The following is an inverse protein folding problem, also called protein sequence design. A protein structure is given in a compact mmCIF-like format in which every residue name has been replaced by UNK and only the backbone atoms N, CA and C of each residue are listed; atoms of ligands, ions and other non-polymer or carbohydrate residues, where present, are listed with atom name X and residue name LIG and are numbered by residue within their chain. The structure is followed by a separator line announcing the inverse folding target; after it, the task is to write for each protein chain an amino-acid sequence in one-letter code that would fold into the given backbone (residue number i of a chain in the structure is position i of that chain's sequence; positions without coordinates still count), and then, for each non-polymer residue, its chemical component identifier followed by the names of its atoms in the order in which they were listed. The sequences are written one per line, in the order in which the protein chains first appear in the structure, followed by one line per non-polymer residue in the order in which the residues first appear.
data_IF_543481630930
#
_entry.id   IF_543481630930
#
_cell.length_a   1.000
_cell.length_b   1.000
_cell.length_c   1.000
_cell.angle_alpha   90.00
_cell.angle_beta   90.00
_cell.angle_gamma   90.00
#
_symmetry.space_group_name_H-M   'P 1'
#
loop_
_entity.id
_entity.type
_entity.pdbx_description
1 polymer ?
#
# COMPACT_ATOMS: atom_id res chain seq x y z
N UNK A 1 20.42 4.42 1.37
CA UNK A 1 21.80 4.80 2.13
C UNK A 1 21.25 4.08 3.50
N UNK A 2 19.68 3.85 3.81
CA UNK A 2 19.84 3.16 4.90
C UNK A 2 19.96 3.52 6.04
N UNK A 3 19.32 4.62 6.39
CA UNK A 3 19.71 5.22 7.85
C UNK A 3 18.54 5.60 8.19
N UNK A 4 18.22 5.30 9.83
CA UNK A 4 17.42 5.75 10.61
C UNK A 4 17.92 6.71 11.35
N UNK A 5 17.22 8.23 11.10
CA UNK A 5 18.02 9.30 11.97
C UNK A 5 17.03 10.15 13.01
N UNK A 6 16.87 10.89 14.08
CA UNK A 6 16.40 11.78 14.60
C UNK A 6 17.06 12.95 14.84
N UNK A 7 16.43 13.94 14.74
CA UNK A 7 16.87 15.49 14.33
C UNK A 7 16.20 16.25 16.05
N UNK A 8 16.48 17.48 16.57
CA UNK A 8 16.02 17.73 17.79
C UNK A 8 15.14 19.04 16.84
N UNK A 9 14.05 18.57 16.83
CA UNK A 9 12.80 19.50 16.53
C UNK A 9 12.70 20.95 16.32
N UNK A 10 13.28 21.57 17.09
CA UNK A 10 13.58 22.85 17.07
C UNK A 10 15.12 23.77 16.44
N UNK A 11 16.28 22.60 16.01
CA UNK A 11 17.46 23.34 16.28
C UNK A 11 17.78 22.25 14.39
N UNK A 12 17.11 21.67 13.85
CA UNK A 12 17.43 20.35 13.20
C UNK A 12 18.51 19.38 13.58
N UNK A 13 19.23 19.97 15.18
CA UNK A 13 20.61 19.19 15.24
C UNK A 13 20.59 17.46 15.42
N UNK A 14 21.40 16.85 14.42
CA UNK A 14 21.39 15.59 14.56
C UNK A 14 21.74 15.14 16.19
N UNK A 15 20.68 13.96 16.51
CA UNK A 15 20.57 13.58 17.61
C UNK A 15 21.13 11.74 18.02
N UNK A 16 20.85 11.18 16.77
CA UNK A 16 21.69 9.83 16.32
C UNK A 16 21.08 9.62 15.26
N UNK A 17 22.20 8.69 14.54
CA UNK A 17 21.88 8.17 13.57
C UNK A 17 22.37 6.64 13.07
N UNK A 18 21.32 6.37 12.45
CA UNK A 18 21.67 4.43 12.59
C UNK A 18 21.29 3.85 11.46
N UNK A 19 22.38 2.98 10.96
CA UNK A 19 22.29 2.34 9.06
C UNK A 19 21.70 0.83 9.97
N UNK A 20 20.54 0.83 9.01
CA UNK A 20 20.05 -0.61 9.38
C UNK A 20 20.21 -1.41 8.22
N UNK A 21 20.53 -1.78 7.36
CA UNK A 21 20.95 -2.49 5.97
C UNK A 21 21.89 -1.97 5.25
N UNK A 22 22.82 -2.67 4.71
CA UNK A 22 23.37 -2.14 3.45
C UNK A 22 22.42 -2.05 1.91
N UNK A 23 23.01 -0.88 1.31
CA UNK A 23 21.80 -0.69 0.27
C UNK A 23 23.00 -1.79 -1.05
N UNK A 24 24.04 -2.03 -1.18
CA UNK A 24 24.70 -3.38 -1.63
C UNK A 24 24.16 -4.71 -1.70
N UNK A 25 23.39 -4.47 -0.93
CA UNK A 25 22.56 -6.29 -0.34
C UNK A 25 21.16 -5.72 -1.13
N UNK A 26 20.74 -4.36 -1.64
CA UNK A 26 19.19 -4.63 -2.63
C UNK A 26 18.38 -3.60 -1.41
N UNK A 27 18.30 -3.65 -0.02
CA UNK A 27 17.65 -2.57 0.64
C UNK A 27 17.65 -1.15 0.55
N UNK A 28 16.61 -0.63 0.63
CA UNK A 28 16.48 0.98 0.37
C UNK A 28 15.16 0.97 1.56
N UNK A 29 15.15 2.29 1.66
CA UNK A 29 13.81 3.14 2.53
C UNK A 29 12.81 3.58 1.88
N UNK A 30 11.62 3.75 1.81
CA UNK A 30 10.93 4.76 1.18
C UNK A 30 9.51 5.21 2.26
N UNK A 31 9.65 4.15 3.04
CA UNK A 31 8.16 4.01 3.83
C UNK A 31 8.79 5.09 5.68
N UNK A 32 7.47 5.91 5.75
CA UNK A 32 7.66 6.45 7.10
C UNK A 32 7.93 5.64 8.28
N UNK A 33 8.88 6.05 9.23
CA UNK A 33 8.79 5.36 10.78
C UNK A 33 7.25 5.75 11.17
N UNK A 34 7.07 5.20 12.43
CA UNK A 34 6.08 5.47 13.37
C UNK A 34 6.35 5.09 14.47
N UNK A 35 5.97 5.99 15.33
CA UNK A 35 6.17 5.37 17.17
C UNK A 35 4.65 4.83 17.75
N UNK A 36 5.23 3.68 18.22
CA UNK A 36 4.10 2.73 19.33
C UNK A 36 4.63 2.48 20.50
N UNK A 37 3.78 2.58 20.85
CA UNK A 37 3.70 2.04 22.63
C UNK A 37 5.27 2.73 22.81
N UNK A 38 6.09 3.61 22.77
CA UNK A 38 7.19 4.08 22.90
C UNK A 38 8.69 3.55 22.05
N UNK A 39 8.06 2.80 20.73
CA UNK A 39 8.91 1.88 20.16
C UNK A 39 8.54 3.00 19.11
N UNK A 40 10.27 3.14 18.23
CA UNK A 40 10.48 3.41 16.64
C UNK A 40 10.58 2.83 16.30
N UNK A 41 9.08 2.22 15.11
CA UNK A 41 9.21 1.03 14.05
C UNK A 41 9.49 1.48 12.84
N UNK A 42 10.41 0.93 12.35
CA UNK A 42 10.30 1.43 10.50
C UNK A 42 10.49 0.23 10.16
N UNK A 43 10.55 -0.01 8.49
CA UNK A 43 10.41 -1.14 7.30
C UNK A 43 11.21 -0.92 6.53
N UNK A 44 11.76 -1.71 5.65
CA UNK A 44 12.23 -1.49 4.52
C UNK A 44 12.20 -2.65 2.87
N UNK A 45 12.38 -1.44 1.84
CA UNK A 45 12.46 -1.73 0.57
C UNK A 45 13.39 -2.73 -0.22
N UNK A 46 13.30 -3.29 -1.02
CA UNK A 46 13.75 -3.70 -1.87
C UNK A 46 13.03 -5.49 -1.74
N UNK A 47 11.96 -5.72 -2.09
CA UNK A 47 11.62 -6.66 -2.43
C UNK A 47 12.15 -7.30 -3.98
N UNK A 48 11.89 -6.85 -5.32
CA UNK A 48 12.47 -7.05 -6.37
C UNK A 48 14.04 -7.29 -6.16
N UNK A 49 14.76 -7.18 -5.31
CA UNK A 49 16.99 -7.25 -5.18
C UNK A 49 16.87 -8.47 -4.34
N UNK A 50 16.00 -9.75 -4.48
CA UNK A 50 16.20 -10.99 -3.99
C UNK A 50 16.56 -10.94 -2.51
N UNK A 51 16.30 -9.83 -1.60
CA UNK A 51 15.78 -9.73 -0.21
C UNK A 51 14.76 -10.30 0.54
N UNK A 52 15.11 -10.19 1.86
CA UNK A 52 14.38 -10.46 3.01
C UNK A 52 14.25 -9.76 3.92
N UNK A 53 12.42 -9.30 3.58
CA UNK A 53 11.87 -8.18 3.84
C UNK A 53 12.10 -8.49 5.92
N UNK A 54 11.99 -6.85 6.74
CA UNK A 54 12.19 -6.85 7.73
C UNK A 54 11.52 -6.07 8.40
N UNK A 55 11.22 -5.63 9.91
CA UNK A 55 10.87 -4.38 10.71
C UNK A 55 12.09 -4.48 11.46
N UNK A 56 12.52 -3.68 12.19
CA UNK A 56 12.77 -3.22 13.13
C UNK A 56 12.51 -2.06 13.97
N UNK A 57 12.62 -2.47 15.32
CA UNK A 57 11.99 -1.87 16.04
C UNK A 57 13.16 -0.73 17.39
N UNK A 58 13.41 -0.01 17.52
CA UNK A 58 14.67 1.09 17.98
C UNK A 58 13.55 1.64 19.10
N UNK A 59 14.60 2.25 20.08
CA UNK A 59 14.55 3.18 21.75
C UNK A 59 14.71 4.97 20.40
N UNK A 60 13.40 4.89 20.30
CA UNK A 60 13.68 6.82 19.66
C UNK A 60 14.34 7.51 20.29
N UNK A 61 15.17 7.77 21.96
CA UNK A 61 15.43 8.63 22.49
C UNK A 61 17.21 8.35 22.05
N UNK A 62 17.65 7.00 22.12
CA UNK A 62 18.90 6.58 21.64
C UNK A 62 19.06 6.03 20.53
N UNK A 63 18.43 6.10 19.69
CA UNK A 63 18.49 4.59 18.16
C UNK A 63 18.82 3.37 18.63
N UNK A 64 18.99 3.16 19.26
CA UNK A 64 19.46 1.65 20.04
C UNK A 64 18.35 0.73 19.31
N UNK A 65 18.77 -0.22 18.72
CA UNK A 65 18.00 -1.09 18.42
C UNK A 65 17.45 -2.35 19.26
N UNK A 66 16.10 -2.59 19.66
CA UNK A 66 15.56 -3.05 20.67
C UNK A 66 15.15 -4.45 19.74
N UNK A 67 14.41 -5.37 18.38
CA UNK A 67 14.43 -6.12 17.46
C UNK A 67 14.40 -5.84 16.13
N UNK A 68 15.17 -7.09 15.81
CA UNK A 68 14.69 -7.07 14.57
C UNK A 68 13.52 -8.25 14.21
N UNK A 69 12.34 -8.20 13.30
CA UNK A 69 11.49 -9.00 13.08
C UNK A 69 11.53 -9.36 11.41
N UNK A 70 12.24 -10.62 10.90
CA UNK A 70 11.71 -10.63 9.43
C UNK A 70 10.69 -11.39 9.10
N UNK A 71 10.19 -11.13 7.70
CA UNK A 71 8.56 -11.11 7.42
C UNK A 71 8.50 -12.34 6.81
N UNK A 72 9.63 -12.93 6.39
CA UNK A 72 9.75 -14.77 6.19
C UNK A 72 10.16 -15.42 6.80
N UNK A 73 9.49 -16.38 7.32
CA UNK A 73 10.08 -17.00 8.43
C UNK A 73 11.67 -17.89 8.10
N UNK A 74 12.49 -18.18 8.60
CA UNK A 74 13.87 -18.94 8.66
C UNK A 74 12.62 -20.40 8.96
N UNK A 75 14.19 -21.72 8.65
CA UNK A 75 13.16 -23.37 9.00
C UNK A 75 13.46 -23.51 10.41
N UNK A 76 12.45 -23.98 10.80
CA UNK A 76 12.17 -24.06 12.22
C UNK A 76 11.13 -22.94 13.22
N UNK A 77 11.22 -22.11 12.38
CA UNK A 77 10.06 -21.01 12.80
C UNK A 77 8.36 -21.13 12.31
N UNK A 78 7.51 -20.70 13.10
CA UNK A 78 6.12 -20.38 12.85
C UNK A 78 6.20 -20.45 11.30
N UNK A 79 5.20 -20.87 10.61
CA UNK A 79 4.89 -20.51 8.63
C UNK A 79 6.55 -21.10 7.93
N UNK A 80 7.14 -21.07 8.27
CA UNK A 80 8.34 -22.03 7.49
C UNK A 80 7.83 -23.23 6.82
N UNK A 81 6.44 -24.35 7.18
CA UNK A 81 6.07 -24.90 6.67
C UNK A 81 5.65 -24.26 5.07
N UNK A 82 5.46 -23.44 4.93
CA UNK A 82 4.71 -22.93 3.60
C UNK A 82 6.02 -22.14 2.66
N UNK A 83 7.37 -22.73 3.14
CA UNK A 83 8.43 -22.51 2.26
C UNK A 83 9.01 -23.66 1.72
N UNK A 84 10.13 -24.08 0.74
CA UNK A 84 10.81 -25.19 0.40
C UNK A 84 11.88 -25.26 1.89
N UNK A 85 11.76 -27.02 2.25
CA UNK A 85 12.29 -27.17 3.28
C UNK A 85 13.83 -27.30 3.12
N UNK A 86 14.90 -28.04 1.82
CA UNK A 86 15.77 -28.07 1.34
C UNK A 86 16.13 -27.00 0.39
N UNK A 87 15.75 -25.48 0.23
CA UNK A 87 16.41 -24.40 -0.11
C UNK A 87 16.81 -23.72 0.40
N UNK A 88 17.26 -22.11 -0.19
CA UNK A 88 17.26 -20.95 0.38
C UNK A 88 16.42 -19.99 0.11
N UNK A 89 15.24 -20.41 -0.57
CA UNK A 89 14.39 -19.79 -1.22
C UNK A 89 14.13 -18.56 -0.12
N UNK A 90 13.75 -18.57 1.31
CA UNK A 90 13.58 -18.19 2.42
C UNK A 90 14.23 -16.87 2.55
N UNK A 91 15.93 -17.12 1.95
CA UNK A 91 16.83 -16.19 2.60
C UNK A 91 16.58 -14.64 1.74
N UNK A 92 15.76 -15.14 0.34
CA UNK A 92 15.30 -13.87 -0.61
C UNK A 92 14.44 -13.96 -1.45
N UNK A 93 13.09 -14.24 -0.69
CA UNK A 93 11.89 -14.58 -0.84
C UNK A 93 11.06 -13.40 -0.93
N UNK A 94 11.53 -12.16 -0.71
CA UNK A 94 10.94 -10.74 -0.96
C UNK A 94 9.93 -10.48 0.41
N UNK A 95 8.99 -9.81 0.72
CA UNK A 95 8.24 -9.62 1.63
C UNK A 95 8.49 -8.50 2.12
N UNK A 96 8.48 -6.87 1.20
CA UNK A 96 9.44 -5.68 1.77
C UNK A 96 8.20 -5.25 2.74
N UNK A 97 8.54 -4.31 3.75
CA UNK A 97 7.49 -3.35 4.22
C UNK A 97 7.93 -2.16 4.35
N UNK A 98 7.87 -1.95 2.88
CA UNK A 98 8.20 -0.55 2.70
C UNK A 98 6.92 0.65 2.70
N UNK A 99 5.82 0.66 3.59
CA UNK A 99 4.93 1.55 3.82
C UNK A 99 4.82 1.64 5.54
N UNK A 100 3.95 2.59 5.94
CA UNK A 100 3.81 2.93 7.39
C UNK A 100 2.61 1.92 7.84
N UNK A 101 3.36 1.25 8.84
CA UNK A 101 1.72 0.40 9.78
C UNK A 101 0.85 1.63 10.43
N UNK A 102 -0.35 1.11 11.20
CA UNK A 102 -1.28 1.69 11.64
C UNK A 102 -1.33 1.02 13.30
N UNK A 103 -1.64 1.61 14.07
CA UNK A 103 -1.28 1.31 15.44
C UNK A 103 -2.95 1.50 16.42
N UNK A 104 -2.80 0.62 17.25
CA UNK A 104 -4.10 0.08 18.38
C UNK A 104 -3.60 0.31 19.30
N UNK A 105 -4.03 1.46 20.46
CA UNK A 105 -3.37 1.79 21.91
C UNK A 105 -4.11 0.83 22.87
N UNK A 106 -5.39 0.38 22.26
CA UNK A 106 -5.78 0.07 23.22
C UNK A 106 -5.69 -1.76 23.43
N UNK A 107 -5.39 -1.45 22.22
CA UNK A 107 -4.68 -3.60 21.43
C UNK A 107 -3.88 -3.78 22.22
N UNK A 108 -2.57 -2.77 21.81
CA UNK A 108 -1.29 -2.62 22.34
C UNK A 108 -0.65 -3.44 20.95
N UNK A 109 -1.41 -3.53 19.85
CA UNK A 109 -0.64 -3.95 18.02
C UNK A 109 -0.65 -2.88 17.75
N UNK A 110 0.83 -3.13 16.86
CA UNK A 110 1.02 -2.50 15.49
C UNK A 110 0.36 -3.28 13.63
N UNK A 111 -0.32 -3.18 13.22
CA UNK A 111 -0.84 -3.73 11.59
C UNK A 111 0.20 -2.99 10.54
N UNK A 112 1.00 -4.40 10.27
CA UNK A 112 2.43 -3.96 9.29
C UNK A 112 1.80 -4.79 8.07
N UNK A 113 1.48 -4.33 6.69
CA UNK A 113 1.20 -4.65 5.49
C UNK A 113 3.00 -5.33 5.18
N UNK A 114 3.02 -6.18 4.26
CA UNK A 114 4.35 -7.17 3.82
C UNK A 114 4.45 -7.48 2.21
N UNK A 115 5.22 -7.05 1.63
CA UNK A 115 5.17 -7.17 -0.13
C UNK A 115 5.29 -8.24 -0.31
N UNK A 116 5.54 -8.27 -1.82
CA UNK A 116 5.34 -9.77 -2.98
C UNK A 116 6.32 -10.84 -2.37
N UNK A 117 6.09 -12.04 -2.72
CA UNK A 117 6.48 -12.76 -2.95
C UNK A 117 8.07 -12.60 -4.07
N UNK A 118 9.13 -13.39 -3.83
CA UNK A 118 10.14 -13.72 -4.71
C UNK A 118 10.50 -14.49 -5.27
N UNK A 119 11.06 -15.34 -6.26
CA UNK A 119 10.68 -14.41 -7.46
C UNK A 119 9.39 -14.74 -8.50
N UNK A 120 8.67 -13.57 -8.80
CA UNK A 120 7.33 -14.02 -9.13
C UNK A 120 7.36 -15.15 -9.98
N UNK A 121 8.53 -15.46 -10.51
CA UNK A 121 8.39 -17.18 -11.31
C UNK A 121 7.97 -17.84 -9.99
N UNK A 122 7.22 -18.67 -9.68
CA UNK A 122 6.57 -19.48 -8.35
C UNK A 122 7.45 -20.83 -8.30
N UNK A 123 8.43 -21.06 -8.73
CA UNK A 123 8.50 -22.48 -9.17
C UNK A 123 10.60 -23.00 -8.30
N UNK A 124 10.63 -21.24 -8.24
CA UNK A 124 11.89 -21.88 -7.27
C UNK A 124 11.32 -21.62 -5.36
N UNK A 125 10.22 -21.04 -5.03
CA UNK A 125 9.42 -21.44 -4.26
C UNK A 125 8.30 -22.93 -4.28
N UNK A 126 8.46 -23.86 -5.22
CA UNK A 126 7.69 -24.65 -5.60
C UNK A 126 5.88 -24.59 -5.42
N UNK A 127 5.57 -23.13 -5.81
CA UNK A 127 4.59 -22.97 -5.95
C UNK A 127 3.54 -23.02 -4.81
N UNK A 128 4.43 -22.93 -3.13
CA UNK A 128 3.81 -22.31 -1.72
C UNK A 128 3.37 -21.39 -1.59
N UNK A 129 2.45 -21.44 -0.44
CA UNK A 129 2.00 -20.23 -0.02
C UNK A 129 3.06 -18.96 0.33
N UNK A 130 3.97 -18.92 0.87
CA UNK A 130 5.82 -18.33 0.85
C UNK A 130 4.76 -17.47 2.26
N UNK A 131 4.45 -17.64 3.19
CA UNK A 131 4.14 -16.96 4.33
C UNK A 131 5.58 -15.83 4.40
N UNK A 132 5.35 -15.17 5.56
CA UNK A 132 4.70 -14.21 5.44
C UNK A 132 4.35 -12.95 4.46
N UNK A 133 4.55 -13.61 3.13
CA UNK A 133 4.79 -12.34 1.85
C UNK A 133 2.89 -12.01 1.39
N UNK A 134 2.53 -10.73 0.98
CA UNK A 134 1.56 -10.05 0.67
C UNK A 134 0.76 -10.45 1.85
N UNK A 135 0.90 -10.18 3.02
CA UNK A 135 0.33 -10.04 4.13
C UNK A 135 0.13 -9.27 5.19
N UNK A 136 -1.15 -9.03 5.81
CA UNK A 136 -0.57 -8.39 7.07
C UNK A 136 -0.34 -8.90 8.76
N UNK A 137 0.73 -7.88 9.18
CA UNK A 137 1.30 -8.99 10.12
C UNK A 137 0.52 -7.58 11.60
N UNK A 138 0.25 -8.73 12.69
CA UNK A 138 -0.21 -7.55 14.06
C UNK A 138 0.57 -7.84 14.87
N UNK A 139 1.61 -6.79 15.35
CA UNK A 139 2.93 -6.96 15.88
C UNK A 139 2.67 -6.81 17.09
N UNK A 140 3.25 -7.34 18.06
CA UNK A 140 3.12 -6.32 19.46
C UNK A 140 4.55 -5.43 19.14
N UNK A 141 4.44 -3.88 19.81
CA UNK A 141 5.08 -2.74 19.43
C UNK A 141 6.67 -3.11 20.12
N UNK A 142 6.91 -3.55 21.61
CA UNK A 142 7.95 -3.71 22.16
C UNK A 142 8.42 -5.22 22.09
N UNK A 143 8.31 -6.11 21.71
CA UNK A 143 9.04 -7.15 21.22
C UNK A 143 8.99 -7.77 20.00
N UNK A 144 8.19 -7.42 19.05
CA UNK A 144 8.13 -7.37 17.43
C UNK A 144 7.65 -8.97 17.25
N UNK A 145 6.61 -9.42 18.30
CA UNK A 145 5.93 -10.93 18.29
C UNK A 145 5.09 -10.61 17.48
N UNK A 146 4.64 -11.10 16.33
CA UNK A 146 3.38 -11.60 15.76
C UNK A 146 2.29 -12.40 16.41
N UNK A 147 0.97 -11.51 16.74
CA UNK A 147 -0.04 -11.63 17.11
C UNK A 147 -0.86 -12.31 16.38
N UNK A 148 -1.53 -12.04 15.43
CA UNK A 148 -1.71 -12.99 14.55
C UNK A 148 -1.54 -12.09 12.98
N UNK A 149 -2.20 -12.57 12.07
CA UNK A 149 -1.72 -12.64 10.52
C UNK A 149 -3.02 -13.11 9.45
N UNK A 150 -3.37 -12.50 8.27
CA UNK A 150 -4.17 -12.62 7.67
C UNK A 150 -2.59 -12.58 5.98
N UNK A 151 -3.03 -13.61 5.39
CA UNK A 151 -2.42 -13.47 3.92
C UNK A 151 -3.59 -13.09 3.09
N UNK A 152 -2.92 -12.26 2.43
CA UNK A 152 -4.31 -11.18 1.15
C UNK A 152 -3.95 -12.12 -0.02
N UNK A 153 -2.63 -12.40 -0.86
CA UNK A 153 -2.31 -13.46 -1.70
C UNK A 153 -1.67 -14.26 -1.56
N UNK A 154 -1.71 -15.54 -1.38
CA UNK A 154 -0.99 -16.88 -0.76
C UNK A 154 -0.17 -17.25 -2.63
N UNK A 155 1.31 -17.64 -2.30
CA UNK A 155 1.99 -17.80 -3.48
C UNK A 155 1.71 -16.78 -4.71
N UNK A 156 1.89 -15.72 -4.04
CA UNK A 156 2.32 -14.34 -5.29
C UNK A 156 2.72 -14.54 -6.30
N UNK A 157 2.23 -14.52 -7.73
CA UNK A 157 3.04 -14.33 -8.75
C UNK A 157 2.86 -13.19 -9.58
N UNK A 158 2.10 -12.04 -9.01
CA UNK A 158 1.53 -10.96 -9.59
C UNK A 158 1.78 -9.25 -8.94
N UNK A 159 2.82 -9.53 -8.07
CA UNK A 159 3.51 -8.42 -7.52
C UNK A 159 2.23 -7.49 -7.10
N UNK A 160 1.33 -8.23 -6.24
CA UNK A 160 0.72 -7.65 -5.48
C UNK A 160 1.06 -7.39 -4.24
N UNK A 161 1.95 -6.94 -3.50
CA UNK A 161 1.98 -6.31 -1.80
C UNK A 161 0.85 -6.10 -1.33
N UNK A 162 0.98 -6.51 -0.03
CA UNK A 162 -0.20 -6.10 0.88
C UNK A 162 0.47 -5.03 1.97
N UNK A 163 1.35 -4.15 1.64
CA UNK A 163 2.05 -3.38 2.43
C UNK A 163 1.01 -1.94 2.12
N UNK A 164 -0.33 -1.49 1.38
CA UNK A 164 -0.82 -0.65 1.63
C UNK A 164 -1.12 -0.18 3.28
N UNK A 165 -1.57 0.91 3.57
CA UNK A 165 -1.97 1.07 5.13
C UNK A 165 -3.51 0.40 5.52
N UNK A 166 -3.43 0.08 6.81
CA UNK A 166 -4.06 -0.66 7.60
C UNK A 166 -5.28 0.79 8.21
N UNK A 167 -6.98 0.82 7.58
CA UNK A 167 -7.24 1.99 8.74
C UNK A 167 -8.11 1.35 9.15
N UNK A 168 -8.04 1.92 10.69
CA UNK A 168 -8.50 1.09 11.97
C UNK A 168 -9.59 2.00 11.95
N UNK A 169 -10.86 1.02 12.26
CA UNK A 169 -12.45 1.76 12.68
C UNK A 169 -12.85 0.81 13.45
N UNK A 170 -14.07 1.60 14.15
CA UNK A 170 -14.74 0.44 14.67
C UNK A 170 -16.24 1.09 14.40
N UNK A 171 -17.02 -0.28 13.42
CA UNK A 171 -17.70 -0.23 12.90
C UNK A 171 -18.94 -1.28 13.13
N UNK A 172 -20.34 -1.18 12.86
CA UNK A 172 -21.33 -1.74 13.29
C UNK A 172 -21.54 -2.31 11.95
N UNK A 173 -21.12 -4.10 12.20
CA UNK A 173 -21.28 -5.09 11.32
C UNK A 173 -22.29 -6.59 11.85
N UNK A 174 -23.31 -6.43 11.05
CA UNK A 174 -24.18 -7.67 11.35
C UNK A 174 -24.80 -7.38 12.85
N UNK A 175 -25.24 -6.14 12.86
CA UNK A 175 -26.21 -5.86 14.20
C UNK A 175 -24.67 -5.58 15.71
N UNK A 176 -23.78 -5.83 15.14
CA UNK A 176 -22.29 -5.92 16.43
C UNK A 176 -21.55 -4.82 16.24
N UNK A 177 -20.95 -3.90 17.08
CA UNK A 177 -19.57 -3.15 17.08
C UNK A 177 -18.90 -4.22 17.37
N UNK A 178 -17.73 -3.90 15.76
CA UNK A 178 -16.73 -4.49 15.45
C UNK A 178 -15.74 -3.46 15.57
N UNK A 179 -14.56 -4.14 15.78
CA UNK A 179 -13.01 -3.26 16.15
C UNK A 179 -11.98 -4.13 14.61
N UNK A 180 -12.34 -3.19 13.37
CA UNK A 180 -12.27 -3.71 11.87
C UNK A 180 -11.00 -2.95 11.58
N UNK A 181 -10.13 -3.48 10.87
CA UNK A 181 -8.81 -2.90 9.97
C UNK A 181 -9.33 -3.64 8.54
N UNK A 182 -9.24 -1.99 7.63
CA UNK A 182 -9.63 -1.86 6.35
C UNK A 182 -8.50 -1.57 5.12
N UNK A 183 -8.20 -2.63 4.65
CA UNK A 183 -7.49 -2.26 2.99
C UNK A 183 -8.04 -2.20 1.47
N UNK A 184 -7.85 -1.33 0.87
CA UNK A 184 -7.74 -1.08 -0.23
C UNK A 184 -6.85 -2.09 -0.68
N UNK A 185 -6.60 -3.37 -1.12
CA UNK A 185 -5.38 -3.84 -1.40
C UNK A 185 -4.51 -3.94 -2.86
N UNK A 186 -3.56 -3.93 -3.19
CA UNK A 186 -3.06 -3.84 -4.70
C UNK A 186 -3.59 -5.22 -5.17
N UNK A 187 -3.94 -6.44 -4.95
CA UNK A 187 -4.49 -7.18 -6.09
C UNK A 187 -5.95 -6.82 -6.14
N UNK A 188 -6.56 -5.89 -6.11
CA UNK A 188 -7.75 -5.55 -6.64
C UNK A 188 -9.46 -5.91 -5.79
N UNK A 189 -9.02 -6.35 -4.33
CA UNK A 189 -10.30 -6.57 -3.58
C UNK A 189 -9.88 -6.03 -2.12
N UNK A 190 -10.73 -5.00 -1.78
CA UNK A 190 -10.71 -4.70 -0.60
C UNK A 190 -11.62 -5.19 0.30
N UNK A 191 -10.63 -5.45 1.31
CA UNK A 191 -10.16 -6.30 2.62
C UNK A 191 -10.61 -5.75 3.98
N UNK A 192 -11.64 -6.25 4.83
CA UNK A 192 -12.33 -5.92 6.08
C UNK A 192 -11.75 -7.22 6.69
N UNK A 193 -10.81 -6.83 7.98
CA UNK A 193 -10.89 -7.93 9.06
C UNK A 193 -10.52 -7.56 10.20
N UNK A 194 -11.18 -8.40 10.98
CA UNK A 194 -11.34 -7.99 12.45
C UNK A 194 -9.81 -7.73 12.97
N UNK A 195 -9.22 -6.58 13.50
CA UNK A 195 -8.08 -6.34 13.99
C UNK A 195 -7.83 -7.16 15.49
N UNK A 196 -8.96 -7.21 16.30
CA UNK A 196 -8.56 -8.05 17.39
C UNK A 196 -7.76 -9.55 17.06
N UNK A 197 -8.16 -10.15 15.73
CA UNK A 197 -7.63 -11.17 15.74
C UNK A 197 -7.41 -11.97 14.22
N UNK A 198 -7.16 -10.85 13.30
CA UNK A 198 -6.81 -10.89 12.01
C UNK A 198 -7.55 -11.44 11.19
N UNK A 199 -9.06 -11.70 11.57
CA UNK A 199 -9.68 -12.80 10.76
C UNK A 199 -10.79 -12.11 10.08
N UNK A 200 -11.21 -12.51 8.18
CA UNK A 200 -11.84 -12.03 7.64
C UNK A 200 -12.89 -11.62 7.93
N UNK A 201 -13.41 -10.90 7.41
CA UNK A 201 -14.96 -10.07 7.95
C UNK A 201 -15.36 -9.90 6.00
N UNK A 202 -15.03 -9.10 5.84
CA UNK A 202 -15.47 -9.25 3.83
C UNK A 202 -14.10 -9.19 2.97
N UNK A 203 -14.43 -9.03 1.77
CA UNK A 203 -13.35 -8.98 0.78
C UNK A 203 -14.15 -9.13 -0.77
N UNK A 204 -14.34 -8.04 -1.46
CA UNK A 204 -15.09 -7.10 -2.72
C UNK A 204 -14.17 -7.12 -3.43
N UNK A 205 -14.13 -7.03 -4.68
CA UNK A 205 -13.42 -6.87 -5.82
C UNK A 205 -13.69 -5.20 -5.87
N UNK A 206 -12.69 -4.16 -5.90
CA UNK A 206 -13.33 -2.64 -5.93
C UNK A 206 -12.93 -2.12 -7.46
N UNK A 207 -11.93 -3.31 -8.06
CA UNK A 207 -11.74 -2.82 -9.27
C UNK A 207 -11.97 -3.93 -10.34
N UNK A 208 -11.64 -3.69 -11.80
CA UNK A 208 -11.97 -5.32 -12.27
C UNK A 208 -10.33 -6.15 -12.09
N UNK A 209 -10.81 -7.69 -11.84
CA UNK A 209 -10.10 -8.60 -11.28
C UNK A 209 -10.50 -9.66 -11.89
N UNK A 210 -9.17 -10.30 -12.86
CA UNK A 210 -9.60 -11.28 -13.21
C UNK A 210 -8.33 -13.21 -13.02
N UNK A 211 -7.67 -12.80 -11.92
CA UNK A 211 -6.90 -13.51 -11.29
C UNK A 211 -7.75 -14.37 -10.45
N UNK A 212 -8.69 -13.72 -10.03
CA UNK A 212 -9.73 -14.42 -8.88
C UNK A 212 -10.65 -14.45 -9.03
N UNK A 213 -11.85 -15.11 -8.51
CA UNK A 213 -13.40 -14.89 -9.11
C UNK A 213 -14.19 -13.85 -7.80
N UNK A 214 -13.21 -14.78 -6.61
CA UNK A 214 -13.80 -14.14 -5.09
C UNK A 214 -12.83 -14.46 -4.28
N UNK A 215 -13.60 -14.04 -2.99
CA UNK A 215 -12.30 -13.69 -1.66
C UNK A 215 -13.41 -14.96 -1.10
N UNK A 216 -12.95 -16.56 -0.41
CA UNK A 216 -13.64 -17.45 0.23
C UNK A 216 -13.78 -17.14 1.61
N UNK A 217 -14.50 -16.79 2.00
CA UNK A 217 -15.23 -16.17 3.37
C UNK A 217 -14.93 -17.21 4.65
N UNK A 218 -14.81 -18.22 3.97
CA UNK A 218 -14.28 -19.75 5.26
C UNK A 218 -13.34 -20.23 5.12
N UNK A 219 -12.59 -19.94 4.33
CA UNK A 219 -11.01 -20.44 4.05
C UNK A 219 -10.52 -19.01 4.13
N UNK A 220 -10.86 -17.79 4.02
CA UNK A 220 -9.60 -16.98 3.81
C UNK A 220 -9.16 -16.53 2.24
N UNK A 221 -9.31 -17.51 1.76
CA UNK A 221 -8.38 -17.44 0.58
C UNK A 221 -9.00 -17.01 -0.84
N UNK A 222 -8.39 -16.47 -1.78
CA UNK A 222 -8.75 -16.67 -3.14
C UNK A 222 -9.59 -17.34 -4.06
N UNK A 223 -10.04 -17.48 -4.79
CA UNK A 223 -10.92 -18.78 -5.41
C UNK A 223 -10.44 -18.11 -7.25
N UNK A 224 -8.98 -18.80 -6.97
CA UNK A 224 -8.35 -18.88 -8.28
C UNK A 224 -9.03 -18.78 -9.65
N UNK A 225 -8.64 -18.02 -10.40
CA UNK A 225 -8.77 -18.60 -12.16
C UNK A 225 -8.11 -19.27 -12.83
N UNK A 226 -7.94 -19.48 -14.33
CA UNK A 226 -7.38 -20.41 -14.98
C UNK A 226 -6.11 -19.52 -15.13
N UNK A 227 -5.74 -18.19 -14.69
CA UNK A 227 -5.12 -17.50 -15.39
C UNK A 227 -3.44 -17.72 -14.76
N UNK A 228 -3.64 -18.24 -12.94
CA UNK A 228 -2.36 -18.68 -12.73
C UNK A 228 -1.69 -20.35 -13.27
N UNK A 229 -2.27 -20.87 -13.48
CA UNK A 229 -2.38 -21.97 -14.25
C UNK A 229 -1.65 -22.05 -15.77
N UNK A 230 -2.63 -20.94 -16.75
CA UNK A 230 -1.53 -20.71 -18.05
C UNK A 230 -0.41 -19.87 -17.69
N UNK A 231 -0.46 -19.08 -17.25
CA UNK A 231 1.18 -18.58 -16.54
C UNK A 231 2.06 -19.93 -15.91
N UNK A 232 1.79 -20.84 -15.44
CA UNK A 232 2.53 -21.72 -15.01
C UNK A 232 2.94 -22.46 -16.39
N UNK A 233 2.03 -22.68 -16.91
CA UNK A 233 2.33 -23.73 -18.41
C UNK A 233 3.29 -23.20 -19.09
N UNK A 234 3.94 -21.46 -18.58
CA UNK A 234 4.52 -20.11 -19.86
C UNK A 234 3.70 -20.16 -20.75
N UNK A 235 2.19 -19.28 -21.00
CA UNK A 235 1.94 -18.69 -21.61
C UNK A 235 1.96 -17.21 -20.67
N UNK A 236 1.55 -16.64 -22.17
CA UNK A 236 1.81 -14.89 -21.70
C UNK A 236 0.34 -14.88 -21.36
N UNK A 237 0.03 -14.19 -20.15
CA UNK A 237 -0.98 -14.12 -19.93
C UNK A 237 -1.38 -12.19 -19.37
N UNK A 238 -2.66 -12.12 -19.20
CA UNK A 238 -2.82 -10.45 -19.10
C UNK A 238 -3.56 -11.00 -17.88
N UNK A 239 -3.11 -9.81 -17.08
CA UNK A 239 -3.69 -9.86 -14.80
C UNK A 239 -4.11 -8.29 -15.33
N UNK A 240 -5.37 -8.77 -14.23
CA UNK A 240 -6.58 -7.60 -13.98
C UNK A 240 -6.42 -7.83 -12.45
N UNK A 241 -6.44 -6.74 -12.09
CA UNK A 241 -5.99 -5.24 -11.92
C UNK A 241 -4.02 -5.46 -12.20
N UNK A 242 -3.25 -4.93 -13.16
CA UNK A 242 -1.90 -5.00 -12.55
C UNK A 242 -1.65 -4.88 -11.86
N UNK A 243 -2.52 -3.05 -10.92
CA UNK A 243 -2.72 -2.71 -9.28
C UNK A 243 -3.82 -2.51 -9.30
N UNK A 244 -4.18 -2.35 -8.18
CA UNK A 244 -6.10 -1.68 -8.36
C UNK A 244 -5.52 -0.42 -7.26
N UNK A 245 -4.09 -0.40 -6.60
CA UNK A 245 -4.19 0.82 -6.19
C UNK A 245 -2.35 0.40 -6.10
N UNK A 246 -1.98 1.40 -5.21
CA UNK A 246 -0.04 1.12 -4.43
C UNK A 246 -0.41 2.50 -3.57
N UNK A 247 1.05 2.66 -3.00
CA UNK A 247 0.72 3.54 -2.40
C UNK A 247 0.15 5.20 -2.15
N UNK A 248 -0.86 4.81 -2.00
CA UNK A 248 -2.27 5.78 -2.36
C UNK A 248 -3.05 5.28 -1.16
N UNK A 249 -3.44 6.80 -0.23
CA UNK A 249 -4.20 6.16 1.12
C UNK A 249 -5.31 6.70 0.42
N UNK A 250 -6.30 5.57 1.28
CA UNK A 250 -7.61 5.27 1.14
C UNK A 250 -8.55 6.46 2.20
N UNK A 251 -9.69 7.37 2.40
CA UNK A 251 -10.20 7.65 3.46
C UNK A 251 -11.11 7.24 4.01
N UNK A 252 -11.72 7.38 4.98
CA UNK A 252 -13.12 6.95 6.03
C UNK A 252 -13.51 7.96 6.24
N UNK A 253 -15.15 7.97 5.58
CA UNK A 253 -16.15 8.34 6.37
C UNK A 253 -16.65 7.63 7.93
N UNK A 254 -16.37 8.02 9.04
CA UNK A 254 -16.59 7.42 10.16
C UNK A 254 -17.85 7.15 10.99
N UNK A 255 -18.75 8.29 10.08
CA UNK A 255 -20.04 7.99 10.77
C UNK A 255 -20.87 7.21 9.10
N UNK A 256 -20.37 7.40 8.30
CA UNK A 256 -21.18 6.59 7.90
C UNK A 256 -20.70 4.93 6.71
N UNK A 257 -19.51 5.07 7.59
CA UNK A 257 -18.28 3.91 7.07
C UNK A 257 -18.14 3.60 5.61
N UNK A 258 -18.42 4.30 4.74
CA UNK A 258 -17.87 4.80 3.67
C UNK A 258 -16.87 4.86 3.31
N UNK A 259 -16.00 4.41 2.48
CA UNK A 259 -14.44 4.56 1.77
C UNK A 259 -14.50 5.44 0.60
N UNK A 260 -13.31 6.29 0.79
CA UNK A 260 -12.94 7.24 -0.66
C UNK A 260 -11.43 6.49 -1.09
N UNK A 261 -11.93 6.18 -2.45
CA UNK A 261 -10.36 5.63 -2.97
C UNK A 261 -9.69 6.18 -4.26
N UNK A 262 -8.72 6.36 -4.55
CA UNK A 262 -7.85 6.98 -5.93
C UNK A 262 -7.45 5.01 -6.29
N UNK A 263 -8.57 4.83 -7.26
CA UNK A 263 -8.00 3.16 -8.20
C UNK A 263 -7.45 3.04 -9.16
N UNK A 264 -6.74 2.08 -9.57
CA UNK A 264 -5.70 1.87 -10.88
C UNK A 264 -6.48 1.24 -11.74
N UNK A 265 -6.86 1.14 -12.62
CA UNK A 265 -7.68 0.15 -13.97
C UNK A 265 -6.79 -0.05 -15.28
N UNK A 266 -5.65 -0.43 -14.70
CA UNK A 266 -4.51 -1.05 -15.88
C UNK A 266 -4.12 -2.24 -15.66
N UNK A 267 -4.06 -3.30 -16.67
CA UNK A 267 -3.69 -4.78 -16.77
C UNK A 267 -2.14 -4.65 -16.63
N UNK A 268 -1.41 -5.87 -16.64
CA UNK A 268 -0.14 -5.82 -17.15
C UNK A 268 -0.08 -7.27 -18.10
N UNK A 269 0.89 -7.51 -19.03
CA UNK A 269 0.64 -8.83 -19.30
C UNK A 269 1.98 -9.49 -19.08
N UNK A 270 1.98 -10.33 -19.12
CA UNK A 270 3.17 -11.31 -18.31
C UNK A 270 3.55 -12.24 -19.00
N UNK A 271 4.70 -13.07 -18.71
CA UNK A 271 5.30 -14.35 -19.44
C UNK A 271 6.25 -15.18 -18.35
N UNK A 272 6.08 -15.97 -18.17
CA UNK A 272 7.39 -16.57 -17.29
C UNK A 272 8.67 -16.43 -18.51
N UNK A 273 10.24 -15.84 -18.04
CA UNK A 273 11.39 -15.64 -18.35
C UNK A 273 11.99 -16.72 -18.62
N UNK A 274 12.66 -17.61 -19.73
CA UNK A 274 13.76 -18.09 -20.14
C UNK A 274 14.55 -18.24 -18.34
N UNK A 275 15.05 -19.39 -17.98
CA UNK A 275 15.87 -19.76 -16.94
C UNK A 275 17.15 -19.15 -16.80
N UNK A 276 17.52 -17.85 -16.12
CA UNK A 276 18.64 -17.03 -16.21
C UNK A 276 19.89 -18.20 -15.76
N UNK A 277 20.88 -17.72 -16.84
CA UNK A 277 21.81 -18.16 -16.85
C UNK A 277 23.16 -18.23 -15.76
N UNK A 278 22.84 -17.40 -14.68
CA UNK A 278 23.05 -17.58 -13.39
C UNK A 278 22.64 -17.39 -12.76
N UNK A 279 22.82 -17.59 -11.19
CA UNK A 279 22.21 -17.76 -9.90
C UNK A 279 21.62 -16.66 -9.59
N UNK A 280 20.69 -16.83 -8.79
CA UNK A 280 20.20 -15.26 -8.16
C UNK A 280 21.71 -14.52 -7.26
N UNK A 281 21.56 -12.74 -7.74
CA UNK A 281 22.46 -12.71 -6.86
C UNK A 281 22.19 -11.60 -6.03
N UNK A 282 22.83 -10.97 -4.43
CA UNK A 282 21.93 -10.31 -3.58
C UNK A 282 22.25 -8.94 -4.29
N UNK A 283 21.13 -8.16 -4.09
CA UNK A 283 20.79 -7.48 -4.00
C UNK A 283 21.07 -6.96 -6.06
N UNK A 284 20.44 -7.81 -6.72
CA UNK A 284 20.05 -7.92 -7.74
C UNK A 284 18.80 -7.96 -8.29
N UNK A 285 17.98 -7.45 -9.56
CA UNK A 285 16.41 -8.02 -9.96
C UNK A 285 16.76 -8.91 -10.26
N UNK A 286 15.54 -9.79 -9.76
CA UNK A 286 15.46 -11.31 -9.94
C UNK A 286 13.84 -11.75 -10.43
N UNK A 287 13.21 -11.33 -10.61
CA UNK A 287 11.55 -11.46 -10.85
C UNK A 287 11.17 -13.09 -11.29
N UNK A 288 12.43 -13.32 -12.75
CA UNK A 288 11.90 -15.00 -13.19
C UNK A 288 10.89 -14.20 -14.31
N UNK A 289 10.11 -12.60 -14.74
CA UNK A 289 9.11 -13.26 -15.76
C UNK A 289 10.10 -11.88 -16.41
N UNK A 290 9.09 -12.04 -17.52
CA UNK A 290 9.13 -10.78 -18.76
C UNK A 290 7.69 -10.05 -18.58
N UNK A 291 7.66 -9.07 -18.15
CA UNK A 291 6.28 -8.25 -18.08
C UNK A 291 6.76 -7.06 -19.25
N UNK A 292 5.30 -7.16 -19.62
CA UNK A 292 4.95 -5.74 -20.75
C UNK A 292 3.34 -4.61 -20.18
N UNK A 293 3.88 -3.42 -20.74
CA UNK A 293 2.51 -2.07 -20.04
C UNK A 293 1.88 -2.88 -21.19
N UNK A 294 0.67 -2.62 -21.16
CA UNK A 294 -0.54 -2.59 -22.30
C UNK A 294 -0.61 -0.73 -22.82
N UNK A 295 -0.84 -1.44 -24.29
CA UNK A 295 -1.01 -0.18 -24.95
C UNK A 295 -2.58 0.79 -24.54
N UNK A 296 -2.67 0.95 -23.73
CA UNK A 296 -3.89 2.40 -23.55
C UNK A 296 -4.39 3.09 -24.76
N UNK A 297 -5.57 3.21 -25.20
CA UNK A 297 -6.10 3.66 -26.25
C UNK A 297 -7.15 5.02 -25.90
N UNK A 298 -6.98 5.86 -26.53
CA UNK A 298 -7.83 6.77 -25.95
C UNK A 298 -9.36 6.72 -25.57
N UNK A 299 -9.47 7.18 -24.59
CA UNK A 299 -11.10 7.03 -23.96
C UNK A 299 -10.96 5.29 -23.05
N UNK A 300 -10.16 4.70 -22.95
CA UNK A 300 -9.67 3.50 -21.44
C UNK A 300 -9.65 4.35 -20.57
N UNK A 301 -10.21 3.73 -19.66
CA UNK A 301 -10.44 4.36 -18.10
C UNK A 301 -8.71 3.66 -17.30
N UNK A 302 -8.28 4.20 -17.14
CA UNK A 302 -6.93 4.09 -16.37
C UNK A 302 -7.14 3.44 -14.31
N UNK A 303 -8.09 4.26 -14.11
CA UNK A 303 -8.68 4.14 -12.61
C UNK A 303 -10.11 5.05 -12.58
N UNK A 304 -10.32 5.60 -11.31
CA UNK A 304 -11.60 5.92 -10.93
C UNK A 304 -11.49 6.69 -9.24
N UNK A 305 -11.83 7.77 -9.42
CA UNK A 305 -12.03 8.03 -7.96
C UNK A 305 -13.04 7.39 -7.20
N UNK A 306 -13.88 7.13 -6.43
CA UNK A 306 -14.30 5.62 -5.75
C UNK A 306 -14.58 5.96 -4.58
N UNK A 307 -16.10 5.76 -4.34
CA UNK A 307 -16.73 5.87 -3.45
C UNK A 307 -17.51 4.37 -2.70
N UNK A 308 -17.03 3.94 -2.34
CA UNK A 308 -17.16 2.41 -1.85
C UNK A 308 -17.86 1.84 -0.09
N UNK A 309 -18.69 1.35 0.02
CA UNK A 309 -19.29 0.47 1.53
C UNK A 309 -17.83 -0.93 1.10
N UNK A 310 -16.93 -0.85 2.43
CA UNK A 310 -16.23 -1.54 2.21
C UNK A 310 -16.77 -3.25 2.63
N UNK A 311 -18.02 -3.12 3.41
CA UNK A 311 -18.51 -4.44 4.32
C UNK A 311 -19.40 -5.18 3.16
N UNK A 312 -19.73 -4.50 2.49
CA UNK A 312 -20.99 -4.80 1.54
C UNK A 312 -20.29 -4.63 -0.44
N UNK A 313 -19.55 -4.15 -0.66
CA UNK A 313 -18.44 -3.98 -1.84
C UNK A 313 -19.76 -3.04 -2.68
N UNK A 314 -20.51 -2.22 -1.98
CA UNK A 314 -21.07 -1.34 -3.04
C UNK A 314 -21.01 -0.42 -3.12
N UNK A 315 -20.78 -0.19 -4.14
CA UNK A 315 -19.94 1.65 -5.00
C UNK A 315 -21.46 2.62 -4.83
N UNK A 316 -20.97 3.99 -4.16
CA UNK A 316 -22.03 4.76 -4.14
C UNK A 316 -21.80 5.40 -5.23
N UNK A 317 -20.75 5.70 -5.97
CA UNK A 317 -20.19 6.27 -6.52
C UNK A 317 -18.85 5.86 -7.34
N UNK A 318 -18.77 6.20 -8.41
CA UNK A 318 -17.24 6.12 -9.14
C UNK A 318 -17.08 7.10 -10.82
N UNK A 319 -15.85 7.75 -10.73
CA UNK A 319 -15.45 8.66 -11.36
C UNK A 319 -14.48 8.00 -12.45
N UNK A 320 -14.73 8.05 -13.56
CA UNK A 320 -13.35 7.51 -14.79
C UNK A 320 -12.41 8.41 -14.68
N UNK A 321 -11.39 8.02 -14.89
CA UNK A 321 -10.15 8.86 -14.92
C UNK A 321 -9.55 7.98 -16.14
N UNK A 322 -10.15 9.21 -17.35
CA UNK A 322 -9.77 8.79 -19.02
C UNK A 322 -8.51 9.61 -19.63
N UNK A 323 -7.87 10.47 -18.83
CA UNK A 323 -6.73 11.30 -19.26
C UNK A 323 -5.27 10.60 -18.83
N UNK A 324 -5.13 9.92 -17.88
CA UNK A 324 -4.17 9.64 -16.69
C UNK A 324 -4.85 9.27 -15.66
N UNK A 325 -4.69 8.04 -15.12
CA UNK A 325 -4.46 7.51 -13.89
C UNK A 325 -3.59 8.73 -12.48
N UNK A 326 -4.16 8.71 -11.31
CA UNK A 326 -3.81 8.78 -9.98
C UNK A 326 -3.64 7.97 -9.26
N UNK A 327 -2.27 8.67 -8.18
CA UNK A 327 -1.52 8.18 -7.61
C UNK A 327 -1.81 9.19 -6.56
N UNK A 328 -2.75 10.17 -6.26
CA UNK A 328 -3.40 10.82 -4.90
C UNK A 328 -4.18 10.53 -3.94
N UNK A 329 -3.61 10.33 -2.84
CA UNK A 329 -4.48 9.53 -1.78
C UNK A 329 -5.74 10.48 -1.21
N UNK A 330 -6.90 10.20 -0.63
CA UNK A 330 -8.03 10.53 -0.22
C UNK A 330 -7.75 11.54 0.73
N UNK A 331 -8.42 12.56 0.96
CA UNK A 331 -8.93 13.23 2.36
C UNK A 331 -10.01 13.18 2.72
N UNK A 332 -10.56 12.74 3.65
CA UNK A 332 -11.90 13.04 4.05
C UNK A 332 -12.34 14.02 5.13
N UNK A 333 -12.93 15.14 5.05
CA UNK A 333 -13.11 15.59 5.74
C UNK A 333 -14.76 16.02 6.76
N UNK A 334 -14.54 16.55 7.49
CA UNK A 334 -16.37 16.45 8.53
C UNK A 334 -17.36 17.88 8.11
N UNK A 335 -16.83 18.32 6.81
CA UNK A 335 -17.26 19.26 6.09
C UNK A 335 -17.88 18.60 4.87
N UNK A 336 -17.67 17.59 4.53
CA UNK A 336 -18.44 16.04 3.86
C UNK A 336 -17.71 16.50 2.68
N UNK A 337 -16.35 17.34 2.47
CA UNK A 337 -15.62 17.19 1.34
C UNK A 337 -14.28 16.23 1.35
N UNK A 338 -14.00 15.64 0.09
CA UNK A 338 -12.90 14.81 0.13
C UNK A 338 -12.05 15.49 -1.14
N UNK A 339 -10.50 15.86 -0.49
CA UNK A 339 -9.81 16.34 -1.38
C UNK A 339 -8.81 15.24 -1.80
N UNK A 340 -8.48 15.71 -3.03
CA UNK A 340 -7.50 14.51 -4.03
C UNK A 340 -6.91 15.25 -5.16
N UNK A 341 -6.33 14.59 -5.94
CA UNK A 341 -5.37 15.30 -6.89
C UNK A 341 -5.81 14.51 -8.54
N UNK A 342 -5.48 14.88 -9.74
CA UNK A 342 -4.76 14.65 -10.82
C UNK A 342 -3.77 14.27 -11.25
N UNK A 343 -2.95 13.32 -11.82
CA UNK A 343 -1.90 13.48 -12.30
C UNK A 343 -1.32 14.92 -12.77
N UNK A 344 -2.40 14.90 -14.22
CA UNK A 344 -1.96 16.28 -14.54
C UNK A 344 -2.24 17.45 -14.02
N UNK A 345 -2.23 17.68 -12.49
CA UNK A 345 -1.53 18.63 -11.67
C UNK A 345 -2.83 19.46 -10.98
N UNK A 346 -4.19 19.03 -11.13
CA UNK A 346 -5.57 19.55 -10.68
C UNK A 346 -5.14 18.60 -9.51
N UNK A 347 -5.23 19.77 -8.31
CA UNK A 347 -6.18 19.71 -6.71
C UNK A 347 -7.48 19.89 -6.33
N UNK A 348 -8.61 18.72 -5.94
CA UNK A 348 -9.80 18.75 -6.11
C UNK A 348 -10.54 18.63 -5.09
N UNK A 349 -11.30 19.38 -4.49
CA UNK A 349 -12.18 19.48 -3.88
C UNK A 349 -13.49 18.61 -4.24
N UNK A 350 -13.82 17.41 -4.07
CA UNK A 350 -15.20 16.67 -4.46
C UNK A 350 -15.95 16.72 -3.23
N UNK A 351 -17.44 16.83 -3.38
CA UNK A 351 -18.38 15.89 -3.09
C UNK A 351 -18.28 15.05 -2.30
N UNK A 352 -18.61 14.38 -0.69
CA UNK A 352 -18.67 13.34 -0.36
C UNK A 352 -19.68 12.16 -0.81
N UNK A 353 -20.78 12.76 -1.23
CA UNK A 353 -22.02 12.02 -1.62
C UNK A 353 -22.08 11.54 -3.10
N UNK A 354 -21.41 12.84 -3.69
CA UNK A 354 -21.76 12.47 -5.28
C UNK A 354 -20.49 12.20 -6.31
N UNK A 355 -19.26 12.40 -5.46
CA UNK A 355 -18.41 12.58 -5.95
C UNK A 355 -17.83 14.25 -6.99
N UNK A 356 -19.04 14.90 -7.17
CA UNK A 356 -19.28 15.85 -7.92
C UNK A 356 -18.03 16.72 -7.81
N UNK A 357 -17.00 17.56 -8.58
CA UNK A 357 -15.86 18.27 -8.20
C UNK A 357 -16.55 19.28 -7.69
N UNK A 358 -16.78 19.79 -6.49
CA UNK A 358 -16.89 21.77 -5.98
C UNK A 358 -15.40 22.70 -6.80
N UNK A 359 -14.31 22.09 -6.46
CA UNK A 359 -13.54 23.15 -6.42
C UNK A 359 -12.17 22.27 -6.62
N UNK A 360 -11.63 22.80 -7.89
CA UNK A 360 -10.50 22.38 -8.52
C UNK A 360 -9.32 24.01 -8.29
N UNK A 361 -8.09 23.51 -8.45
CA UNK A 361 -6.69 24.20 -8.75
C UNK A 361 -5.83 23.48 -9.27
N UNK A 362 -5.34 24.16 -10.69
CA UNK A 362 -4.26 23.73 -11.67
C UNK A 362 -2.58 24.00 -10.58
N UNK A 363 -1.95 23.17 -9.95
CA UNK A 363 -0.79 23.52 -9.29
C UNK A 363 0.43 23.17 -10.38
N UNK A 364 2.06 23.60 -9.97
CA UNK A 364 2.86 23.75 -10.81
C UNK A 364 3.71 22.19 -11.53
N UNK A 365 2.83 20.73 -11.25
CA UNK A 365 3.50 19.63 -11.59
C UNK A 365 2.20 18.93 -10.87
N UNK A 366 2.33 17.28 -11.08
CA UNK A 366 1.13 16.45 -10.62
C UNK A 366 0.79 16.41 -9.44
N UNK A 367 -0.35 15.92 -9.20
CA UNK A 367 -0.75 15.56 -7.49
C UNK A 367 -1.06 14.19 -7.41
N UNK A 368 0.56 13.69 -6.90
CA UNK A 368 0.65 12.42 -6.53
C UNK A 368 0.42 11.90 -5.18
N UNK A 369 0.63 13.08 -4.38
CA UNK A 369 0.50 12.74 -2.56
C UNK A 369 -1.07 12.75 -1.98
N UNK A 370 -0.55 12.70 -0.44
CA UNK A 370 -1.78 12.47 -0.10
C UNK A 370 -2.19 14.09 0.71
N UNK A 371 -2.76 14.74 0.55
CA UNK A 371 -3.60 16.20 1.13
C UNK A 371 -3.51 15.68 2.77
N UNK A 372 -3.08 16.59 3.28
CA UNK A 372 -3.18 16.88 4.95
C UNK A 372 -4.05 18.52 5.26
N UNK A 373 -4.66 18.04 6.54
CA UNK A 373 -5.72 19.69 7.18
C UNK A 373 -4.77 19.38 8.28
N UNK A 374 -4.92 20.70 8.66
CA UNK A 374 -4.59 21.60 10.23
C UNK A 374 -5.16 22.61 10.25
N UNK A 375 -5.02 23.17 11.60
CA UNK A 375 -5.72 23.94 12.16
C UNK A 375 -4.46 24.83 12.74
N UNK A 376 -4.33 26.25 12.25
CA UNK A 376 -3.80 27.54 13.13
C UNK A 376 -4.06 29.17 13.51
N UNK A 377 -4.02 29.39 14.33
CA UNK A 377 -4.86 30.46 14.91
C UNK A 377 -6.48 30.54 14.42
N UNK A 378 -7.00 29.40 15.00
CA UNK A 378 -8.61 29.46 14.53
C UNK A 378 -8.82 29.04 13.03
N UNK A 379 -7.79 29.00 11.58
CA UNK A 379 -8.39 28.64 10.98
C UNK A 379 -7.81 27.17 9.97
N UNK A 380 -8.56 26.42 9.43
CA UNK A 380 -8.32 25.52 8.60
C UNK A 380 -7.58 25.97 7.22
N UNK A 381 -6.70 24.92 7.34
CA UNK A 381 -5.59 24.76 5.91
C UNK A 381 -5.85 23.43 5.24
N UNK A 382 -5.42 23.45 4.30
CA UNK A 382 -5.50 21.83 3.14
C UNK A 382 -3.78 22.17 2.69
N UNK A 383 -2.90 20.95 2.88
CA UNK A 383 -2.19 21.20 2.23
C UNK A 383 -1.79 20.40 1.68
N UNK A 384 -1.16 20.20 -0.08
CA UNK A 384 -0.75 19.23 -0.80
C UNK A 384 0.36 19.50 -1.46
N UNK A 385 1.56 17.99 -1.37
CA UNK A 385 2.36 18.23 -2.47
C UNK A 385 2.05 17.88 -3.79
N UNK A 386 2.38 19.03 -5.19
CA UNK A 386 2.84 18.91 -6.06
C UNK A 386 4.09 18.39 -6.34
N UNK A 387 4.02 17.11 -7.77
CA UNK A 387 5.64 17.03 -8.17
C UNK A 387 5.41 15.43 -8.69
N UNK A 388 5.88 15.60 -10.04
CA UNK A 388 6.00 14.25 -10.89
C UNK A 388 7.52 13.27 -10.26
N UNK A 389 6.31 12.04 -9.42
CA UNK A 389 7.33 10.80 -9.39
C UNK A 389 6.81 9.76 -9.08
N UNK A 390 7.16 8.65 -8.96
CA UNK A 390 6.70 7.05 -8.29
C UNK A 390 6.59 6.54 -9.95
N UNK A 391 5.98 5.22 -9.91
CA UNK A 391 6.20 4.60 -11.40
C UNK A 391 5.16 4.43 -11.91
N UNK A 392 4.20 4.69 -11.41
CA UNK A 392 3.12 4.87 -12.49
C UNK A 392 2.59 6.70 -13.05
N UNK A 393 3.53 7.59 -12.66
CA UNK A 393 3.96 8.71 -13.11
C UNK A 393 5.09 8.28 -14.01
N UNK A 394 5.85 7.89 -14.02
CA UNK A 394 6.63 7.96 -14.49
C UNK A 394 6.54 7.41 -16.12
N UNK A 395 5.39 6.10 -15.88
CA UNK A 395 5.50 5.35 -17.19
C UNK A 395 3.93 6.25 -17.63
N UNK A 396 3.11 7.10 -17.39
CA UNK A 396 1.81 7.33 -18.25
C UNK A 396 1.70 9.23 -18.27
N UNK A 397 2.88 9.84 -17.42
CA UNK A 397 2.69 11.37 -17.06
C UNK A 397 4.48 11.68 -17.89
N UNK A 398 5.80 11.53 -17.71
CA UNK A 398 6.56 11.83 -18.14
C UNK A 398 6.74 12.32 -18.87
N UNK A 399 6.05 12.53 -20.38
CA UNK A 399 5.97 13.30 -21.68
C UNK A 399 4.69 14.28 -21.39
N UNK A 400 3.90 14.03 -20.79
CA UNK A 400 3.04 15.16 -20.42
C UNK A 400 2.71 16.28 -19.45
N UNK A 401 3.54 15.84 -18.28
CA UNK A 401 3.48 16.73 -16.96
C UNK A 401 4.89 17.08 -16.69
N UNK A 402 5.10 18.13 -16.37
CA UNK A 402 5.74 18.86 -15.98
C UNK A 402 6.54 18.21 -14.95
N UNK A 403 8.23 18.05 -14.64
CA UNK A 403 8.61 17.29 -13.27
C UNK A 403 8.48 18.69 -12.48
N UNK A 404 8.54 18.60 -11.43
CA UNK A 404 8.85 19.44 -10.07
C UNK A 404 8.58 19.12 -8.85
N UNK A 405 8.55 19.97 -7.76
CA UNK A 405 8.47 19.65 -6.32
C UNK A 405 7.71 20.69 -5.15
N UNK A 406 6.90 21.03 -5.10
CA UNK A 406 6.14 22.00 -4.30
C UNK A 406 5.43 21.99 -3.55
N UNK A 407 4.90 22.78 -2.39
CA UNK A 407 3.92 22.47 -1.20
C UNK A 407 2.53 23.87 -1.39
N UNK A 408 1.59 23.43 -1.82
CA UNK A 408 0.77 24.14 -2.24
C UNK A 408 -0.02 24.45 -0.54
N UNK A 409 -0.63 25.07 -0.14
CA UNK A 409 -1.69 25.41 1.13
C UNK A 409 -2.69 26.20 0.95
N UNK A 410 -3.74 25.74 1.00
CA UNK A 410 -5.43 26.58 1.02
C UNK A 410 -5.89 26.43 2.31
N UNK A 411 -6.96 27.37 1.41
CA UNK A 411 -7.55 28.00 3.22
C UNK A 411 -8.54 29.28 2.51
N UNK A 412 -9.47 28.74 3.00
CA UNK A 412 -10.85 30.18 3.16
C UNK A 412 -10.25 31.50 3.39
N UNK A 413 -10.40 32.59 2.51
CA UNK A 413 -10.35 33.74 2.58
C UNK A 413 -10.86 34.18 4.13
N UNK A 414 -10.26 34.88 5.10
CA UNK A 414 -10.52 35.11 6.30
C UNK A 414 -11.72 35.65 6.30
N UNK A 415 -13.36 35.29 7.11
CA UNK A 415 -14.47 36.71 6.97
C UNK A 415 -13.93 37.92 7.23
N UNK A 416 -14.36 39.09 5.95
CA UNK A 416 -13.77 40.44 6.48
C UNK A 416 -15.27 40.45 7.10
N UNK A 417 -15.62 40.67 7.78
CA UNK A 417 -16.75 41.29 8.42
C UNK A 417 -16.69 42.91 8.01
N UNK A 418 -17.44 42.98 6.46
CA UNK A 418 -17.68 44.40 5.57
C UNK A 418 -18.66 44.95 6.68
N UNK A 419 -18.57 45.78 7.36
CA UNK A 419 -19.66 46.50 8.05
C UNK A 419 -20.58 47.38 6.75
N UNK A 420 -21.66 46.73 6.73
CA UNK A 420 -22.02 47.24 6.27
C UNK A 420 -23.11 49.04 6.34
#
# INVERSE_FOLDING_TARGET
DNHVLALDMKTGKELWNQRFADWKEGYYATGGPIIANGVLISGVSGGESTTRGFLDGWDPDTGKKLWRRYTIPAPGEPGSETWPKNSDAWKYGGGPTWRSGSYDPELDLVYWGTGNAEPYDPKPREGMDSLYTSSVLAIRPKTGEIACYFQYTPNDIYDVDGTDEQVLADMEIGGQRRKVMIQANKNGFMYVLDRTNCKLIAGHPYVKVNWASQIDLQTGRPVLTDVQNRFRAGEEVEIWPSRGTNAVPIALNPETGIIYASTWQVPRIQKLAPPPKKPQEIGKTSTGIVAKEPKMKPGDVFGHFLAINPVTGEKKWEIPLTELPSSAGMLATGGGLIFTGKMTGEFLALDQDTGKTLWQFKTGSSVNSTAITYTHNGRQYVSVASGLGGALATRFGAAKVPAGGSIWTFALFPVTTSTR
#
